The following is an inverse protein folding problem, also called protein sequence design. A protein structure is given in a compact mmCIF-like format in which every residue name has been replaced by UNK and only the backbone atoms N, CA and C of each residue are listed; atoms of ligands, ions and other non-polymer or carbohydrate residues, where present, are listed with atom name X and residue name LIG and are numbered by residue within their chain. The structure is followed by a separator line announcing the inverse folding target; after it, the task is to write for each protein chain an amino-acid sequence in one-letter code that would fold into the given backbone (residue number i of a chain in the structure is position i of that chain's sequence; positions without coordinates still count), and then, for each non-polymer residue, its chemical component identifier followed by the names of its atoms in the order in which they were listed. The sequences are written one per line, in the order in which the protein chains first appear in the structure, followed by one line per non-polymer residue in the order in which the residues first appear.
data_IF_768804266276
#
_entry.id   IF_768804266276
#
_cell.length_a   1.000
_cell.length_b   1.000
_cell.length_c   1.000
_cell.angle_alpha   90.00
_cell.angle_beta   90.00
_cell.angle_gamma   90.00
#
_symmetry.space_group_name_H-M   'P 1'
#
loop_
_entity.id
_entity.type
_entity.pdbx_description
1 polymer ?
#
# COMPACT_ATOMS: atom_id res chain seq x y z
N UNK A 1 19.00 8.48 43.60
CA UNK A 1 20.15 8.77 43.70
C UNK A 1 20.49 9.81 42.32
N UNK A 2 21.23 11.14 42.74
CA UNK A 2 21.94 11.79 41.74
C UNK A 2 22.68 11.30 40.13
N UNK A 3 22.27 12.01 39.18
CA UNK A 3 22.94 11.52 37.92
C UNK A 3 24.77 12.12 38.48
N UNK A 4 25.48 11.30 38.36
CA UNK A 4 26.73 11.64 37.81
C UNK A 4 27.00 12.87 36.96
N UNK A 5 27.74 13.83 37.09
CA UNK A 5 27.80 14.96 36.03
C UNK A 5 29.14 14.49 35.13
N UNK A 6 28.35 15.23 33.54
CA UNK A 6 29.28 14.97 32.45
C UNK A 6 30.56 15.43 33.04
N UNK A 7 31.20 14.61 32.50
CA UNK A 7 32.98 14.61 32.98
C UNK A 7 33.72 13.63 34.22
N UNK A 8 32.79 13.33 35.10
CA UNK A 8 33.23 13.17 35.97
C UNK A 8 33.80 12.12 35.94
N UNK A 9 35.17 10.65 36.51
CA UNK A 9 35.49 9.68 36.01
C UNK A 9 34.23 8.84 37.08
N UNK A 10 33.52 8.83 37.73
CA UNK A 10 31.93 8.05 37.79
C UNK A 10 31.34 8.22 36.82
N UNK A 11 30.79 9.26 36.12
CA UNK A 11 30.06 9.24 34.83
C UNK A 11 31.09 8.87 33.60
N UNK A 12 32.35 8.79 33.55
CA UNK A 12 32.85 8.08 32.58
C UNK A 12 33.03 6.49 32.21
N UNK A 13 33.39 6.30 34.18
CA UNK A 13 33.25 5.05 33.91
C UNK A 13 31.31 3.91 34.40
N UNK A 14 30.66 4.96 34.33
CA UNK A 14 29.19 4.88 33.59
C UNK A 14 28.97 4.47 32.37
N UNK A 15 29.47 5.81 31.80
CA UNK A 15 29.22 5.69 29.92
C UNK A 15 30.18 4.54 30.02
N UNK A 16 31.44 4.01 30.48
CA UNK A 16 32.19 2.87 29.51
C UNK A 16 30.98 1.15 29.87
N UNK A 17 30.35 1.54 31.34
CA UNK A 17 30.20 0.19 31.83
C UNK A 17 28.44 0.08 30.94
N UNK A 18 28.18 1.29 30.51
CA UNK A 18 27.27 1.05 29.22
C UNK A 18 26.94 0.96 27.53
N UNK A 19 28.61 1.08 27.51
CA UNK A 19 28.57 0.56 26.00
C UNK A 19 28.48 -0.94 26.05
N UNK A 20 27.86 -1.14 24.52
CA UNK A 20 27.71 -3.24 24.90
C UNK A 20 26.28 -3.35 25.18
N UNK A 21 25.83 -4.15 24.28
CA UNK A 21 24.36 -5.04 24.53
C UNK A 21 24.41 -5.43 25.45
N UNK A 22 23.40 -4.62 26.72
CA UNK A 22 23.21 -5.28 27.46
C UNK A 22 21.86 -6.41 27.78
N UNK A 23 21.62 -7.40 28.59
CA UNK A 23 20.79 -7.98 28.54
C UNK A 23 19.54 -7.42 28.66
N UNK A 24 18.54 -8.24 28.00
CA UNK A 24 17.35 -6.51 27.49
C UNK A 24 15.96 -7.51 28.73
N UNK A 25 16.50 -8.24 29.78
CA UNK A 25 15.53 -8.32 30.79
C UNK A 25 15.62 -6.97 31.71
N UNK A 26 16.40 -6.17 32.08
CA UNK A 26 16.31 -5.21 32.99
C UNK A 26 15.93 -3.77 31.78
N UNK A 27 15.26 -4.07 30.62
CA UNK A 27 14.49 -2.40 29.79
C UNK A 27 13.43 -3.01 29.57
N UNK A 28 13.16 -1.06 30.17
CA UNK A 28 11.31 -0.98 29.88
C UNK A 28 11.55 0.21 29.01
N UNK A 29 10.47 -0.67 27.81
CA UNK A 29 10.21 0.12 27.02
C UNK A 29 9.35 1.70 27.12
N UNK A 30 8.55 1.41 28.08
CA UNK A 30 8.00 2.77 28.17
C UNK A 30 8.65 3.72 28.69
N UNK A 31 9.89 3.77 29.10
CA UNK A 31 10.75 4.74 29.80
C UNK A 31 12.07 5.04 28.74
N UNK A 32 12.35 3.86 28.00
CA UNK A 32 12.98 3.86 27.11
C UNK A 32 14.39 3.33 27.55
N UNK A 33 14.00 3.17 28.74
CA UNK A 33 15.13 2.90 30.04
C UNK A 33 16.04 1.74 30.01
N UNK A 34 17.26 1.70 29.23
CA UNK A 34 18.12 0.80 30.21
C UNK A 34 18.75 0.02 31.12
N UNK A 35 17.93 -0.32 32.29
CA UNK A 35 18.70 -0.34 33.62
C UNK A 35 19.91 -1.75 33.67
N UNK A 36 21.04 -1.70 34.46
CA UNK A 36 21.78 -2.47 34.49
C UNK A 36 21.92 -3.64 35.08
N UNK A 37 21.08 -3.88 35.84
CA UNK A 37 21.02 -4.74 36.79
C UNK A 37 19.21 -5.09 38.12
N UNK A 38 19.30 -6.09 38.76
CA UNK A 38 17.67 -6.35 38.94
C UNK A 38 17.13 -5.00 39.59
N UNK A 39 18.05 -4.84 40.51
CA UNK A 39 18.12 -3.91 41.58
C UNK A 39 17.78 -2.31 41.05
N UNK A 40 18.42 -2.22 40.23
CA UNK A 40 18.53 -0.75 38.95
C UNK A 40 16.97 -1.03 38.48
N UNK A 41 16.36 -1.94 37.57
CA UNK A 41 14.94 -2.04 37.48
C UNK A 41 13.95 -2.30 38.33
N UNK A 42 14.27 -2.66 39.37
CA UNK A 42 13.39 -2.78 40.63
C UNK A 42 12.65 -0.91 41.40
N UNK A 43 13.92 -0.75 41.24
CA UNK A 43 13.82 0.65 41.37
C UNK A 43 13.28 2.01 40.67
N UNK A 44 13.47 1.51 39.16
CA UNK A 44 12.97 1.88 38.25
C UNK A 44 11.29 2.22 37.98
N UNK A 45 11.49 0.45 38.02
CA UNK A 45 9.37 0.65 38.34
C UNK A 45 8.35 1.14 39.48
N UNK A 46 9.27 1.09 40.58
CA UNK A 46 8.90 2.01 41.86
C UNK A 46 9.11 3.90 41.54
N UNK A 47 9.77 3.94 40.68
CA UNK A 47 10.22 5.53 40.40
C UNK A 47 8.78 6.14 39.86
N UNK A 48 8.73 7.43 40.38
CA UNK A 48 7.43 8.40 39.93
C UNK A 48 7.17 8.25 38.24
N UNK A 49 8.47 8.90 37.39
CA UNK A 49 8.29 8.51 36.33
C UNK A 49 7.95 7.52 35.44
N UNK A 50 8.26 6.27 35.92
CA UNK A 50 7.99 5.04 35.48
C UNK A 50 5.83 4.81 35.71
N UNK A 51 5.81 5.24 37.17
CA UNK A 51 4.77 5.26 37.54
C UNK A 51 3.70 5.94 37.04
N UNK A 52 3.88 7.24 36.43
CA UNK A 52 3.35 8.24 35.49
C UNK A 52 2.85 7.95 33.89
N UNK A 53 3.84 7.06 33.25
CA UNK A 53 4.15 6.45 32.19
C UNK A 53 3.18 5.64 31.92
N UNK A 54 2.95 4.59 33.32
CA UNK A 54 2.37 3.68 33.30
C UNK A 54 0.42 3.69 33.36
N UNK A 55 0.30 5.01 33.98
CA UNK A 55 -1.06 5.50 34.18
C UNK A 55 -1.40 5.90 33.03
N UNK A 56 -0.57 6.84 31.63
CA UNK A 56 -0.71 7.51 30.68
C UNK A 56 -0.60 5.48 29.69
N UNK A 57 -0.22 4.64 30.01
CA UNK A 57 -0.49 3.44 28.97
C UNK A 57 -1.75 3.06 29.65
N UNK A 58 -2.21 2.49 30.73
CA UNK A 58 -3.39 2.20 31.31
C UNK A 58 -4.45 3.12 30.62
N UNK A 59 -4.47 4.71 30.32
CA UNK A 59 -5.53 5.59 29.88
C UNK A 59 -5.72 4.74 28.34
N UNK A 60 -4.49 5.09 27.19
CA UNK A 60 -5.26 4.48 26.00
C UNK A 60 -4.47 3.45 25.69
N UNK A 61 -4.08 2.47 25.81
CA UNK A 61 -2.91 1.20 25.65
C UNK A 61 -2.84 0.79 24.23
N UNK A 62 -4.08 0.70 23.75
CA UNK A 62 -4.13 0.56 22.44
C UNK A 62 -3.15 1.16 21.03
N UNK A 63 -3.24 2.56 21.43
CA UNK A 63 -2.68 3.55 20.75
C UNK A 63 -1.21 3.48 21.23
N UNK A 64 -0.58 3.50 22.25
CA UNK A 64 0.70 2.95 22.44
C UNK A 64 1.51 1.74 21.52
N UNK A 65 0.52 0.79 21.26
CA UNK A 65 0.84 -0.75 20.82
C UNK A 65 0.85 -0.39 19.46
N UNK A 66 -0.22 0.22 18.85
CA UNK A 66 -0.13 1.10 17.60
C UNK A 66 1.01 1.91 17.11
N UNK A 67 1.53 2.64 18.04
CA UNK A 67 2.74 3.10 17.94
C UNK A 67 3.90 2.78 17.49
N UNK A 68 4.03 1.95 18.69
CA UNK A 68 5.24 0.79 18.50
C UNK A 68 5.24 -0.18 17.64
N UNK A 69 4.16 -0.31 16.64
CA UNK A 69 4.10 -1.25 16.00
C UNK A 69 3.97 -0.40 14.73
N UNK A 70 4.04 0.30 14.70
CA UNK A 70 4.19 1.64 13.39
C UNK A 70 5.42 1.81 13.39
N UNK A 71 6.34 2.04 14.66
CA UNK A 71 7.68 2.18 14.85
C UNK A 71 8.82 1.24 14.32
N UNK A 72 7.71 -0.10 14.42
CA UNK A 72 8.51 -1.19 14.55
C UNK A 72 8.89 -1.70 13.21
N UNK A 73 7.72 -1.58 12.49
CA UNK A 73 7.26 -1.89 11.25
C UNK A 73 8.00 -0.82 9.86
N UNK A 74 8.32 0.48 10.32
CA UNK A 74 9.06 1.57 10.08
C UNK A 74 10.67 1.19 9.90
N UNK A 75 11.22 0.80 11.22
CA UNK A 75 12.48 0.26 10.70
C UNK A 75 12.94 -1.15 10.66
N UNK A 76 12.10 -2.19 10.66
CA UNK A 76 12.30 -3.10 9.93
C UNK A 76 12.48 -2.96 8.22
N UNK A 77 11.03 -1.75 7.33
CA UNK A 77 11.33 -1.72 6.07
C UNK A 77 12.10 -0.69 5.85
N UNK A 78 12.89 0.19 6.80
CA UNK A 78 14.30 0.90 6.63
C UNK A 78 15.32 -0.49 5.92
N UNK A 79 15.38 -1.26 7.20
CA UNK A 79 16.47 -2.03 6.74
C UNK A 79 16.31 -2.89 5.74
N UNK A 80 15.00 -2.98 5.02
CA UNK A 80 14.93 -4.13 4.13
C UNK A 80 15.18 -2.50 2.81
N UNK A 81 14.44 -2.34 2.90
CA UNK A 81 14.84 -1.02 1.52
C UNK A 81 16.48 -0.69 1.63
N UNK A 82 17.24 -0.43 2.37
CA UNK A 82 18.46 0.02 2.54
C UNK A 82 19.69 -1.28 2.28
N UNK A 83 19.51 -2.64 3.13
CA UNK A 83 20.59 -3.71 3.11
C UNK A 83 19.77 -4.65 1.91
N UNK A 84 18.73 -5.07 2.23
CA UNK A 84 18.33 -6.42 1.54
C UNK A 84 17.31 -5.74 0.52
N UNK A 85 17.47 -5.10 -0.61
CA UNK A 85 16.45 -4.68 -1.37
C UNK A 85 16.42 -5.13 -2.40
N UNK A 86 17.36 -6.22 -2.89
CA UNK A 86 17.65 -7.12 -3.90
C UNK A 86 17.58 -8.39 -3.81
N UNK A 87 17.77 -8.65 -2.60
CA UNK A 87 17.83 -10.32 -2.24
C UNK A 87 16.80 -10.79 -1.39
N UNK A 88 16.47 -12.00 -1.66
CA UNK A 88 15.43 -12.80 -0.95
C UNK A 88 16.26 -12.96 0.54
N UNK A 89 16.15 -12.58 1.67
CA UNK A 89 16.43 -12.77 3.24
C UNK A 89 15.99 -13.54 3.66
N UNK A 90 16.64 -14.53 4.42
CA UNK A 90 15.27 -14.84 6.01
C UNK A 90 15.38 -14.21 6.89
N UNK A 91 13.60 -13.98 7.53
CA UNK A 91 13.16 -12.89 8.65
C UNK A 91 14.10 -13.10 9.72
N UNK A 92 14.81 -14.03 9.95
CA UNK A 92 15.45 -13.28 11.35
C UNK A 92 16.89 -12.93 11.63
N UNK A 93 17.03 -12.96 10.29
CA UNK A 93 18.28 -12.60 9.74
C UNK A 93 17.85 -10.99 9.60
N UNK A 94 17.19 -10.43 9.15
CA UNK A 94 16.63 -9.29 9.21
C UNK A 94 16.45 -8.43 10.53
N UNK A 95 15.35 -9.45 11.43
CA UNK A 95 15.30 -9.27 12.57
C UNK A 95 16.36 -9.16 13.85
N UNK A 96 17.76 -9.94 13.21
CA UNK A 96 18.59 -10.05 14.07
C UNK A 96 19.55 -8.95 14.06
N UNK A 97 19.29 -8.24 12.61
CA UNK A 97 20.33 -6.93 12.54
C UNK A 97 19.60 -5.81 13.22
N UNK A 98 18.06 -5.84 13.10
CA UNK A 98 17.79 -4.42 14.15
C UNK A 98 17.86 -4.69 15.66
N UNK A 99 17.71 -6.04 16.04
CA UNK A 99 17.96 -5.82 17.53
C UNK A 99 19.59 -5.81 17.39
N UNK A 100 20.40 -5.80 16.80
CA UNK A 100 21.84 -5.41 17.03
C UNK A 100 21.54 -4.13 17.96
N UNK A 101 20.85 -2.95 17.21
CA UNK A 101 20.52 -1.42 17.55
C UNK A 101 20.21 -1.20 18.80
N UNK A 102 20.72 -0.49 19.71
CA UNK A 102 20.08 -0.66 21.57
C UNK A 102 19.22 0.15 21.23
N UNK A 103 18.62 1.18 20.49
CA UNK A 103 17.12 1.77 20.41
C UNK A 103 16.27 0.89 19.76
N UNK A 104 16.77 0.18 19.43
CA UNK A 104 15.37 -1.23 19.05
C UNK A 104 14.20 -1.13 20.07
N UNK A 105 13.32 -1.39 18.92
CA UNK A 105 11.36 -1.86 19.39
C UNK A 105 11.70 -3.26 19.87
N UNK A 106 11.65 -3.41 21.01
CA UNK A 106 11.44 -4.80 21.06
C UNK A 106 9.87 -5.63 20.84
N UNK A 107 9.76 -6.91 19.86
CA UNK A 107 8.81 -7.31 19.21
C UNK A 107 7.83 -7.29 20.38
N UNK A 108 7.93 -8.06 21.64
CA UNK A 108 6.53 -7.94 22.55
C UNK A 108 5.93 -6.69 22.80
N UNK A 109 6.77 -5.67 22.75
CA UNK A 109 5.67 -4.27 22.95
C UNK A 109 5.20 -3.98 21.79
N UNK A 110 4.70 -4.57 20.34
CA UNK A 110 4.32 -4.64 19.43
C UNK A 110 3.01 -5.28 19.57
N UNK A 111 1.76 -5.45 18.50
CA UNK A 111 0.97 -6.05 18.62
C UNK A 111 1.70 -7.64 17.57
N UNK A 112 2.16 -7.61 17.16
CA UNK A 112 3.38 -8.96 17.09
C UNK A 112 3.72 -9.68 18.13
N UNK A 113 3.29 -10.78 18.74
CA UNK A 113 4.41 -11.06 19.62
C UNK A 113 5.49 -12.54 19.15
N UNK A 114 4.75 -12.74 18.09
CA UNK A 114 5.86 -13.73 17.38
C UNK A 114 6.13 -12.60 15.99
N UNK A 115 7.76 -13.74 14.92
CA UNK A 115 8.13 -12.66 14.17
C UNK A 115 7.40 -13.50 12.87
N UNK A 116 6.97 -14.67 13.25
CA UNK A 116 5.90 -15.07 11.97
C UNK A 116 4.42 -14.50 11.73
N UNK A 117 4.35 -13.98 13.22
CA UNK A 117 2.79 -13.01 12.78
C UNK A 117 3.14 -11.85 12.31
N UNK A 118 4.21 -11.14 12.37
CA UNK A 118 5.16 -10.30 11.40
C UNK A 118 4.69 -10.07 10.19
N UNK A 119 5.84 -11.35 10.09
CA UNK A 119 6.30 -11.54 8.26
C UNK A 119 4.27 -12.33 7.59
N UNK A 120 3.67 -12.50 8.16
CA UNK A 120 2.52 -12.69 7.94
C UNK A 120 1.69 -11.33 7.33
N UNK A 121 1.99 -10.77 8.24
CA UNK A 121 1.33 -9.24 8.18
C UNK A 121 1.98 -8.67 7.01
N UNK A 122 3.24 -8.38 6.61
CA UNK A 122 3.98 -7.87 5.44
C UNK A 122 3.15 -8.58 4.28
N UNK A 123 3.28 -9.73 4.46
CA UNK A 123 2.86 -10.75 3.05
C UNK A 123 1.24 -10.07 3.19
N UNK A 124 0.05 -9.83 3.60
CA UNK A 124 -1.13 -9.26 3.66
C UNK A 124 -0.82 -8.03 3.19
N UNK A 125 -0.41 -7.17 4.12
CA UNK A 125 0.02 -5.80 3.38
C UNK A 125 0.80 -5.80 1.60
N UNK A 126 1.00 -6.79 1.22
CA UNK A 126 1.75 -6.83 0.21
C UNK A 126 3.07 -5.97 -0.03
N UNK A 127 4.02 -5.70 1.57
CA UNK A 127 4.86 -4.67 1.61
C UNK A 127 5.97 -5.40 0.72
N UNK A 128 5.83 -7.02 1.53
CA UNK A 128 7.34 -7.72 1.05
C UNK A 128 6.40 -9.18 0.63
N UNK A 129 7.15 -9.95 -0.50
CA UNK A 129 7.03 -11.34 -1.13
C UNK A 129 7.24 -12.37 0.03
N UNK A 130 6.61 -13.30 0.91
CA UNK A 130 7.03 -13.70 1.38
C UNK A 130 6.76 -15.34 0.88
N UNK A 131 7.79 -16.14 1.27
CA UNK A 131 7.64 -17.55 1.24
C UNK A 131 8.45 -18.48 1.96
N UNK A 132 7.68 -19.36 2.74
CA UNK A 132 7.89 -20.66 3.57
C UNK A 132 8.79 -21.62 2.98
N UNK A 133 10.09 -22.13 3.49
CA UNK A 133 11.03 -22.89 3.59
C UNK A 133 10.94 -23.63 4.60
N UNK A 134 11.37 -25.29 4.66
CA UNK A 134 12.06 -25.78 5.81
C UNK A 134 13.04 -25.07 6.74
N UNK A 135 13.55 -23.91 6.17
CA UNK A 135 15.36 -23.43 7.43
C UNK A 135 13.79 -22.13 7.55
N UNK A 136 13.00 -21.86 7.66
CA UNK A 136 11.81 -21.02 8.06
C UNK A 136 11.31 -19.54 6.64
N UNK A 137 10.94 -18.26 7.27
CA UNK A 137 10.47 -17.38 6.63
C UNK A 137 11.65 -16.69 5.26
N UNK A 138 11.63 -17.12 4.56
CA UNK A 138 12.27 -15.79 3.12
C UNK A 138 10.75 -14.61 2.74
N UNK A 139 11.85 -13.46 2.65
CA UNK A 139 11.16 -12.21 2.34
C UNK A 139 12.04 -11.41 1.56
N UNK A 140 11.36 -10.99 0.40
CA UNK A 140 11.84 -9.90 -0.88
C UNK A 140 10.73 -8.77 -0.43
N UNK A 141 11.77 -8.02 -0.66
CA UNK A 141 10.98 -6.77 -0.38
C UNK A 141 10.31 -6.59 -1.77
N UNK A 142 9.14 -5.56 -1.92
CA UNK A 142 8.62 -5.11 -2.47
C UNK A 142 8.66 -3.59 -3.13
N UNK A 143 9.84 -2.69 -3.53
CA UNK A 143 9.77 -1.85 -3.96
C UNK A 143 8.15 -1.04 -4.90
N UNK A 144 7.11 -0.74 -4.10
CA UNK A 144 5.98 0.07 -4.98
C UNK A 144 6.29 1.20 -5.72
N UNK A 145 7.08 2.15 -5.13
CA UNK A 145 7.73 3.53 -5.88
C UNK A 145 8.21 3.04 -6.92
N UNK A 146 9.71 2.10 -6.66
CA UNK A 146 10.77 1.97 -7.89
C UNK A 146 9.69 1.54 -8.74
N UNK A 147 8.74 0.78 -8.82
CA UNK A 147 7.56 -0.10 -9.84
C UNK A 147 6.18 1.52 -10.21
N UNK A 148 6.52 1.99 -9.93
CA UNK A 148 5.29 3.29 -10.29
C UNK A 148 6.22 4.63 -10.98
N UNK A 149 7.33 4.61 -10.54
CA UNK A 149 8.36 5.33 -11.24
C UNK A 149 8.71 4.74 -12.78
N UNK A 150 9.26 3.09 -13.00
CA UNK A 150 9.54 3.04 -13.67
C UNK A 150 8.28 2.58 -14.57
N UNK A 151 6.91 2.58 -14.69
CA UNK A 151 5.61 2.53 -15.20
C UNK A 151 5.21 3.87 -15.49
N UNK A 152 5.43 4.99 -15.13
CA UNK A 152 5.56 6.12 -15.27
C UNK A 152 6.52 6.66 -16.51
N UNK A 153 7.66 5.90 -16.06
CA UNK A 153 8.71 6.42 -17.38
C UNK A 153 8.48 5.55 -18.13
N UNK A 154 8.10 4.38 -18.49
CA UNK A 154 7.59 3.84 -19.46
C UNK A 154 6.57 4.59 -20.32
N UNK A 155 5.59 4.83 -19.49
CA UNK A 155 4.59 5.56 -19.91
C UNK A 155 4.82 6.88 -20.74
N UNK A 156 5.58 7.71 -20.17
CA UNK A 156 6.30 8.58 -20.94
C UNK A 156 6.86 8.68 -21.93
N UNK A 157 7.51 7.40 -22.37
CA UNK A 157 8.42 6.72 -23.22
C UNK A 157 7.69 6.73 -24.31
N UNK A 158 6.87 5.34 -24.33
CA UNK A 158 5.24 5.23 -24.91
C UNK A 158 4.97 6.55 -25.78
N UNK A 159 4.70 7.64 -24.99
CA UNK A 159 4.08 9.02 -25.42
C UNK A 159 4.97 9.97 -26.45
N UNK A 160 6.51 9.68 -26.13
CA UNK A 160 7.45 10.12 -26.79
C UNK A 160 7.55 9.82 -28.02
N UNK A 161 7.64 8.26 -27.98
CA UNK A 161 7.58 7.57 -29.25
C UNK A 161 6.18 7.64 -30.50
N UNK A 162 5.35 7.65 -29.71
CA UNK A 162 4.07 8.02 -30.29
C UNK A 162 4.14 9.67 -31.15
N UNK A 163 4.53 10.94 -30.58
CA UNK A 163 4.49 11.90 -31.08
C UNK A 163 5.99 12.13 -31.77
N UNK A 164 6.80 11.44 -31.90
CA UNK A 164 8.06 11.26 -33.00
C UNK A 164 7.58 10.78 -34.05
N UNK A 165 6.90 9.45 -33.98
CA UNK A 165 6.32 8.89 -35.32
C UNK A 165 5.45 9.76 -36.05
N UNK A 166 4.80 10.54 -35.19
CA UNK A 166 3.46 11.60 -36.00
C UNK A 166 4.49 12.88 -36.47
N UNK A 167 5.58 13.04 -35.66
CA UNK A 167 6.09 14.44 -36.17
C UNK A 167 7.24 13.84 -37.50
N UNK A 168 7.56 12.43 -37.00
CA UNK A 168 7.91 12.38 -39.05
C UNK A 168 7.55 11.86 -39.99
N UNK A 169 5.81 11.89 -39.72
CA UNK A 169 5.37 11.69 -40.94
C UNK A 169 4.67 13.53 -40.90
N UNK A 170 4.41 13.69 -40.66
CA UNK A 170 4.21 15.20 -40.47
C UNK A 170 5.60 15.99 -41.54
N UNK A 171 6.70 15.44 -41.19
CA UNK A 171 8.02 16.11 -41.60
C UNK A 171 8.31 15.28 -43.20
N UNK A 172 7.98 14.08 -43.27
CA UNK A 172 7.62 13.92 -44.21
C UNK A 172 6.86 14.22 -45.43
N UNK A 173 5.70 14.49 -44.82
CA UNK A 173 4.77 15.10 -45.28
C UNK A 173 4.95 16.81 -46.31
N UNK A 174 5.83 17.30 -45.60
CA UNK A 174 6.33 18.30 -46.21
C UNK A 174 7.48 18.96 -47.11
N UNK A 175 8.25 17.38 -46.57
CA UNK A 175 9.25 17.43 -47.48
C UNK A 175 8.70 16.83 -49.22
N UNK A 176 7.60 16.19 -49.39
CA UNK A 176 7.33 15.88 -50.32
C UNK A 176 6.38 17.30 -51.22
N UNK A 177 5.48 17.62 -50.39
CA UNK A 177 4.65 18.56 -50.89
C UNK A 177 6.09 20.15 -51.73
N UNK A 178 7.14 20.38 -50.62
CA UNK A 178 8.24 20.76 -51.00
C UNK A 178 9.08 20.52 -52.37
N UNK A 179 8.92 18.93 -52.51
CA UNK A 179 9.48 18.24 -53.73
C UNK A 179 8.81 18.71 -54.83
N UNK A 180 6.99 18.72 -54.73
CA UNK A 180 6.31 18.71 -55.83
C UNK A 180 6.06 20.15 -56.16
N UNK A 181 6.74 21.15 -55.66
CA UNK A 181 6.11 22.39 -55.80
C UNK A 181 7.82 23.10 -55.85
N UNK A 182 8.70 22.04 -56.36
CA UNK A 182 10.07 22.49 -57.11
C UNK A 182 10.67 23.46 -56.29
N UNK A 183 10.63 23.73 -54.48
CA UNK A 183 11.10 24.71 -53.69
C UNK A 183 12.22 23.45 -53.06
N UNK A 184 12.47 22.44 -53.28
CA UNK A 184 12.82 21.25 -52.62
C UNK A 184 14.70 21.19 -53.28
N UNK A 185 15.31 22.34 -51.87
CA UNK A 185 16.63 22.29 -52.82
C UNK A 185 17.33 20.89 -51.65
N UNK A 186 18.09 20.13 -52.56
CA UNK A 186 18.72 18.70 -51.81
C UNK A 186 19.97 19.47 -51.56
N UNK A 187 20.09 19.37 -50.13
CA UNK A 187 21.31 19.75 -49.34
C UNK A 187 22.57 18.64 -49.76
N UNK A 188 23.19 19.16 -50.28
CA UNK A 188 24.78 18.72 -50.64
C UNK A 188 25.67 19.01 -49.67
N UNK A 189 26.56 18.70 -49.13
CA UNK A 189 27.48 18.89 -48.23
C UNK A 189 28.05 19.95 -49.08
N UNK A 190 28.61 21.24 -48.76
CA UNK A 190 29.80 22.07 -49.11
C UNK A 190 30.43 22.23 -48.43
N UNK A 191 31.12 21.53 -48.25
CA UNK A 191 32.75 21.84 -47.25
C UNK A 191 32.98 23.13 -47.56
N UNK A 192 33.15 23.92 -46.54
CA UNK A 192 33.41 25.62 -46.71
C UNK A 192 35.33 25.27 -47.21
N UNK A 193 35.23 25.47 -48.56
CA UNK A 193 36.86 25.66 -48.94
C UNK A 193 37.14 27.48 -48.65
N UNK A 194 38.08 27.70 -47.94
CA UNK A 194 38.88 29.10 -47.40
C UNK A 194 39.78 28.83 -49.01
N UNK A 195 39.19 29.72 -49.80
CA UNK A 195 39.97 30.27 -50.22
C UNK A 195 40.35 31.89 -49.61
N UNK A 196 41.89 31.82 -49.43
CA UNK A 196 42.36 33.52 -48.47
C UNK A 196 41.51 33.55 -47.35
N UNK A 197 42.83 33.56 -46.01
CA UNK A 197 42.65 33.94 -44.66
C UNK A 197 41.63 35.00 -44.55
N UNK A 198 40.76 35.27 -44.95
CA UNK A 198 39.53 36.55 -44.17
C UNK A 198 38.86 36.11 -43.39
N UNK A 199 38.87 36.72 -42.02
CA UNK A 199 38.30 36.10 -40.95
C UNK A 199 36.61 36.45 -41.20
N UNK A 200 35.89 35.14 -40.92
CA UNK A 200 33.88 34.89 -41.10
C UNK A 200 33.85 36.06 -39.99
N UNK A 201 33.68 37.47 -39.83
CA UNK A 201 32.70 38.29 -39.10
C UNK A 201 31.10 37.59 -39.20
N UNK A 202 30.53 36.69 -38.34
CA UNK A 202 29.72 36.57 -37.98
C UNK A 202 28.95 37.79 -37.42
N UNK A 203 28.41 38.85 -37.96
CA UNK A 203 27.77 39.92 -37.50
C UNK A 203 26.43 39.60 -36.33
N UNK A 204 26.70 39.28 -35.39
CA UNK A 204 25.99 39.39 -34.18
C UNK A 204 25.17 40.56 -33.71
N UNK A 205 24.22 40.92 -33.96
CA UNK A 205 23.27 42.16 -33.61
C UNK A 205 23.92 42.80 -32.43
N UNK A 206 24.37 43.74 -32.67
CA UNK A 206 25.15 44.95 -31.91
C UNK A 206 23.87 45.93 -31.49
N UNK A 207 22.94 46.79 -30.48
CA UNK A 207 22.61 47.57 -30.18
C UNK A 207 23.77 49.01 -30.20
N UNK A 208 23.92 49.48 -31.54
CA UNK A 208 24.71 51.36 -31.22
C UNK A 208 23.34 52.58 -31.10
N UNK A 209 23.24 53.00 -29.81
CA UNK A 209 22.47 54.40 -29.40
C UNK A 209 23.97 55.49 -30.39
N UNK A 210 23.17 56.28 -30.84
CA UNK A 210 23.61 57.76 -30.90
C UNK A 210 24.50 58.28 -31.45
N UNK A 211 25.20 58.19 -32.55
CA UNK A 211 25.12 59.99 -33.71
C UNK A 211 26.17 60.94 -32.81
N UNK A 212 26.56 62.41 -33.73
CA UNK A 212 26.77 62.55 -35.20
C UNK A 212 27.81 63.21 -35.74
N UNK A 213 28.00 63.35 -37.26
CA UNK A 213 29.02 64.55 -37.78
C UNK A 213 29.79 64.11 -38.45
N UNK A 214 29.81 64.43 -39.72
CA UNK A 214 29.47 65.62 -41.05
C UNK A 214 30.39 65.00 -42.23
N UNK A 215 29.33 65.56 -43.16
CA UNK A 215 29.93 66.08 -44.44
C UNK A 215 30.56 65.32 -45.68
N UNK A 216 30.48 64.62 -46.48
CA UNK A 216 29.43 64.95 -47.48
C UNK A 216 29.20 64.28 -49.15
N UNK A 217 28.39 64.17 -49.79
CA UNK A 217 28.06 63.73 -51.34
C UNK A 217 28.13 62.57 -51.84
N UNK A 218 27.44 61.50 -52.22
CA UNK A 218 26.32 61.44 -53.43
C UNK A 218 25.73 60.17 -53.43
N UNK A 219 24.05 60.02 -53.50
CA UNK A 219 23.23 58.98 -54.52
C UNK A 219 22.90 57.68 -54.63
N UNK A 220 21.91 57.97 -53.74
CA UNK A 220 20.94 56.64 -54.71
C UNK A 220 20.97 55.08 -53.85
N UNK A 221 20.66 55.08 -52.58
CA UNK A 221 19.91 54.09 -51.90
C UNK A 221 18.42 54.11 -51.68
N UNK A 222 18.04 53.01 -51.79
CA UNK A 222 16.37 53.09 -51.33
C UNK A 222 16.14 52.72 -50.22
N UNK A 223 15.30 53.57 -49.38
CA UNK A 223 15.64 53.75 -47.55
C UNK A 223 14.27 52.14 -47.80
N UNK A 224 14.85 50.96 -46.66
CA UNK A 224 14.02 50.73 -45.54
C UNK A 224 14.24 49.33 -45.40
N UNK A 225 14.33 49.46 -44.23
CA UNK A 225 15.01 47.72 -43.38
C UNK A 225 13.49 47.32 -43.18
N UNK A 226 12.98 46.63 -43.39
CA UNK A 226 11.78 45.30 -43.64
C UNK A 226 11.52 45.06 -42.16
N UNK A 227 12.27 44.83 -41.58
CA UNK A 227 12.15 44.28 -39.95
C UNK A 227 11.93 45.23 -38.90
N UNK A 228 12.18 46.92 -39.26
CA UNK A 228 12.11 47.81 -38.30
C UNK A 228 10.53 48.56 -38.83
N UNK A 229 10.08 47.99 -39.20
CA UNK A 229 8.74 48.54 -39.84
C UNK A 229 7.83 47.68 -39.60
N UNK A 230 7.88 46.53 -39.25
CA UNK A 230 7.18 45.34 -38.62
C UNK A 230 6.78 45.49 -36.88
N UNK A 231 8.13 46.06 -36.13
CA UNK A 231 8.13 46.62 -34.94
C UNK A 231 7.04 48.09 -34.96
N UNK A 232 7.50 48.43 -35.60
CA UNK A 232 6.29 50.02 -35.36
C UNK A 232 4.88 49.57 -35.63
N UNK A 233 4.78 48.90 -36.41
CA UNK A 233 3.28 47.94 -36.56
C UNK A 233 2.51 47.40 -34.97
N UNK A 234 3.31 47.17 -34.56
CA UNK A 234 2.99 46.28 -33.12
C UNK A 234 2.97 46.98 -31.93
N UNK A 235 3.51 48.07 -32.10
CA UNK A 235 3.20 49.23 -31.21
C UNK A 235 2.11 50.52 -31.20
N UNK A 236 1.23 50.24 -32.49
CA UNK A 236 -0.12 51.16 -32.67
C UNK A 236 -0.89 50.22 -32.48
N UNK A 237 -1.26 48.83 -32.32
CA UNK A 237 -2.42 48.02 -32.34
C UNK A 237 -2.67 47.86 -30.61
N UNK A 238 -1.60 48.42 -29.63
CA UNK A 238 -1.97 48.35 -28.05
C UNK A 238 -2.83 50.05 -27.92
N UNK A 239 -2.98 51.34 -28.20
CA UNK A 239 -3.45 52.05 -27.96
C UNK A 239 -4.83 52.44 -27.99
N UNK A 240 -5.54 51.85 -29.14
CA UNK A 240 -6.98 51.49 -29.27
C UNK A 240 -8.29 50.84 -28.84
N UNK A 241 -7.94 49.84 -27.93
CA UNK A 241 -8.60 49.17 -27.53
C UNK A 241 -9.29 49.62 -26.05
N UNK A 242 -9.35 50.61 -26.04
CA UNK A 242 -10.70 51.48 -24.88
C UNK A 242 -10.43 52.63 -25.77
N UNK A 243 -12.29 53.00 -25.63
CA UNK A 243 -13.43 53.73 -26.79
C UNK A 243 -13.72 52.96 -27.99
N UNK A 244 -15.03 52.03 -27.50
CA UNK A 244 -16.14 52.32 -28.21
C UNK A 244 -16.96 51.33 -28.64
N UNK A 245 -17.74 50.99 -27.31
CA UNK A 245 -19.17 50.02 -27.35
C UNK A 245 -19.88 50.90 -28.18
N UNK A 246 -21.09 50.69 -28.63
CA UNK A 246 -22.41 51.04 -29.13
C UNK A 246 -22.33 51.15 -30.39
N UNK A 247 -22.39 50.01 -31.63
CA UNK A 247 -24.35 50.02 -31.83
C UNK A 247 -24.75 49.07 -32.92
N UNK A 248 -25.98 48.30 -33.09
CA UNK A 248 -26.07 47.29 -33.45
C UNK A 248 -27.09 47.11 -34.30
N UNK A 249 -27.22 46.12 -35.87
CA UNK A 249 -28.02 44.99 -35.92
C UNK A 249 -27.64 45.99 -37.97
N UNK A 250 -27.95 44.74 -38.55
CA UNK A 250 -28.41 44.02 -39.99
C UNK A 250 -27.49 44.58 -41.24
N UNK A 251 -27.23 43.55 -42.50
CA UNK A 251 -28.15 42.33 -42.89
C UNK A 251 -27.97 41.87 -43.76
N UNK A 252 -27.85 40.75 -44.14
CA UNK A 252 -27.45 39.78 -45.37
C UNK A 252 -26.86 40.09 -46.69
N UNK A 253 -26.02 39.83 -47.53
CA UNK A 253 -26.21 39.10 -48.50
C UNK A 253 -25.14 38.79 -49.67
N UNK A 254 -24.92 38.11 -50.27
CA UNK A 254 -24.04 37.49 -51.37
C UNK A 254 -23.17 38.46 -52.66
N UNK A 255 -22.11 38.37 -53.22
CA UNK A 255 -21.53 37.95 -54.29
C UNK A 255 -20.47 38.03 -54.38
N UNK A 256 -20.08 36.68 -54.87
CA UNK A 256 -18.83 36.16 -55.50
C UNK A 256 -18.23 37.19 -56.81
N UNK A 257 -16.45 37.23 -56.61
CA UNK A 257 -16.12 38.10 -57.45
C UNK A 257 -14.04 37.15 -57.13
N UNK A 258 -14.02 36.24 -58.19
CA UNK A 258 -12.94 35.57 -58.07
C UNK A 258 -11.53 36.24 -58.63
N UNK A 259 -10.56 36.88 -57.86
CA UNK A 259 -9.34 36.98 -58.27
C UNK A 259 -8.12 35.99 -57.31
N UNK A 260 -7.38 35.25 -58.31
CA UNK A 260 -6.45 34.84 -57.82
C UNK A 260 -5.37 34.99 -57.14
N UNK A 261 -4.85 34.47 -55.49
CA UNK A 261 -3.44 34.66 -55.33
C UNK A 261 -3.09 33.60 -54.60
N UNK A 262 -2.21 32.98 -55.15
CA UNK A 262 -1.11 32.09 -54.62
C UNK A 262 -1.00 31.89 -53.52
N UNK A 263 -1.42 31.18 -52.17
CA UNK A 263 -0.70 30.72 -51.11
C UNK A 263 0.52 29.95 -51.07
N UNK A 264 1.63 30.78 -50.24
CA UNK A 264 2.93 30.34 -49.95
C UNK A 264 2.35 29.57 -48.81
N UNK A 265 3.72 28.44 -48.45
CA UNK A 265 3.76 27.35 -47.58
C UNK A 265 4.03 27.94 -46.05
N UNK A 266 3.22 27.43 -44.86
CA UNK A 266 3.40 27.95 -43.94
C UNK A 266 5.10 27.72 -43.66
N UNK A 267 5.20 29.24 -43.09
CA UNK A 267 6.42 29.82 -42.33
C UNK A 267 6.82 29.06 -41.04
N UNK A 268 7.56 28.07 -40.69
CA UNK A 268 8.43 27.34 -39.90
C UNK A 268 7.78 28.39 -38.41
N UNK A 269 8.14 29.39 -38.31
CA UNK A 269 7.32 29.92 -37.44
C UNK A 269 6.20 30.23 -36.90
N UNK A 270 5.44 30.28 -37.79
CA UNK A 270 3.68 29.43 -37.42
C UNK A 270 3.52 28.48 -37.05
N UNK A 271 4.15 27.11 -37.48
CA UNK A 271 3.95 25.81 -36.67
C UNK A 271 4.29 26.07 -35.05
N UNK A 272 5.54 26.56 -34.88
CA UNK A 272 6.10 26.85 -33.39
C UNK A 272 4.85 27.72 -32.78
N UNK A 273 4.26 28.58 -32.89
CA UNK A 273 3.34 29.47 -32.43
C UNK A 273 2.18 28.21 -32.02
N UNK A 274 2.06 27.54 -33.13
CA UNK A 274 0.53 26.67 -33.09
C UNK A 274 1.09 25.44 -31.82
N UNK A 275 2.11 24.97 -32.04
CA UNK A 275 2.53 24.16 -31.00
C UNK A 275 3.25 25.18 -29.68
N UNK A 276 2.60 26.42 -29.44
CA UNK A 276 3.15 26.60 -28.20
C UNK A 276 1.80 26.75 -27.80
N UNK A 277 0.91 27.43 -28.43
CA UNK A 277 -0.73 27.90 -28.44
C UNK A 277 -1.14 25.97 -27.58
N UNK A 278 -1.28 25.13 -28.27
CA UNK A 278 -1.65 23.68 -27.75
C UNK A 278 -0.81 23.84 -26.34
N UNK A 279 0.10 23.75 -26.03
CA UNK A 279 1.02 23.53 -24.90
C UNK A 279 0.62 24.12 -23.91
N UNK A 280 0.36 25.63 -24.32
CA UNK A 280 -0.30 26.53 -23.37
C UNK A 280 -1.41 26.65 -22.76
N UNK A 281 -2.42 25.53 -23.91
CA UNK A 281 -4.15 25.38 -23.79
C UNK A 281 -3.69 23.90 -22.75
N UNK A 282 -3.06 23.07 -23.05
CA UNK A 282 -2.73 21.64 -22.23
C UNK A 282 -2.31 22.17 -20.88
N UNK A 283 -1.76 23.02 -20.76
CA UNK A 283 -1.14 23.41 -19.41
C UNK A 283 -2.09 24.39 -18.52
N UNK A 284 -2.87 24.82 -19.34
CA UNK A 284 -4.25 25.30 -18.75
C UNK A 284 -5.18 24.36 -18.80
N UNK A 285 -5.40 23.14 -18.90
CA UNK A 285 -6.29 22.05 -18.26
C UNK A 285 -6.12 21.36 -17.45
N UNK A 286 -5.05 21.68 -16.47
CA UNK A 286 -4.81 21.24 -15.20
C UNK A 286 -4.87 21.78 -14.57
N UNK A 287 -5.84 21.90 -13.48
CA UNK A 287 -5.79 22.27 -11.81
C UNK A 287 -5.27 21.12 -11.35
N UNK A 288 -4.22 21.32 -10.21
CA UNK A 288 -4.12 21.21 -8.92
C UNK A 288 -4.10 19.59 -9.08
N UNK A 289 -2.85 18.60 -8.86
CA UNK A 289 -2.48 17.85 -7.36
C UNK A 289 -0.69 18.71 -7.59
N UNK A 290 -0.63 18.76 -5.98
CA UNK A 290 0.43 19.68 -5.60
C UNK A 290 0.58 20.89 -5.44
N UNK A 291 -0.10 21.69 -4.45
CA UNK A 291 0.24 22.57 -3.42
C UNK A 291 -0.25 22.00 -2.01
N UNK A 292 0.05 21.92 -1.31
CA UNK A 292 0.13 21.67 -0.16
C UNK A 292 0.73 20.64 0.45
N UNK A 293 2.33 20.86 0.38
CA UNK A 293 3.09 19.53 1.77
C UNK A 293 4.68 20.65 1.88
N UNK A 294 4.23 21.98 2.40
CA UNK A 294 5.50 22.38 3.25
C UNK A 294 4.69 24.10 3.35
N UNK A 295 3.75 24.21 4.53
CA UNK A 295 3.89 24.83 5.29
C UNK A 295 3.03 24.14 6.51
N UNK A 296 3.34 24.44 7.72
CA UNK A 296 2.04 23.86 8.67
C UNK A 296 2.57 22.95 9.51
N UNK A 297 3.68 22.65 10.35
CA UNK A 297 3.59 22.08 11.05
C UNK A 297 3.64 22.86 12.77
N UNK A 298 2.55 24.13 12.92
CA UNK A 298 2.62 24.76 14.11
C UNK A 298 1.40 25.20 14.77
N UNK A 299 1.06 24.11 15.90
CA UNK A 299 0.50 24.96 17.00
C UNK A 299 -1.47 25.30 17.03
N UNK A 300 -1.83 23.80 17.61
CA UNK A 300 -2.68 23.77 18.90
C UNK A 300 -3.92 24.41 18.95
N UNK A 301 -5.02 23.98 19.52
CA UNK A 301 -5.99 23.94 20.26
C UNK A 301 -7.27 25.25 20.06
N UNK A 302 -8.36 24.40 20.27
CA UNK A 302 -9.34 25.48 20.86
C UNK A 302 -10.22 25.83 19.82
N UNK A 303 -11.91 25.94 19.91
CA UNK A 303 -13.32 25.34 20.33
C UNK A 303 -14.46 25.21 19.88
N UNK A 304 -14.97 24.33 20.14
CA UNK A 304 -16.37 24.40 19.85
C UNK A 304 -17.39 24.83 18.62
N UNK A 305 -18.23 24.14 18.34
CA UNK A 305 -19.15 23.32 18.51
C UNK A 305 -20.56 23.59 17.69
N UNK A 306 -21.84 22.44 17.60
CA UNK A 306 -22.81 22.60 17.54
C UNK A 306 -23.49 21.43 16.32
N UNK A 307 -24.11 20.42 16.49
CA UNK A 307 -25.12 19.85 16.05
C UNK A 307 -25.06 18.61 15.19
N UNK A 308 -25.27 17.77 15.38
CA UNK A 308 -26.87 16.70 14.77
C UNK A 308 -27.07 15.82 14.17
N UNK A 309 -27.09 14.56 14.10
CA UNK A 309 -28.41 13.93 14.11
C UNK A 309 -29.03 13.75 12.46
N UNK A 310 -28.93 11.87 12.06
CA UNK A 310 -30.19 11.20 11.85
C UNK A 310 -30.10 11.65 10.20
N UNK A 311 -30.89 10.22 9.55
CA UNK A 311 -31.60 9.88 8.48
C UNK A 311 -31.05 9.68 7.28
N UNK A 312 -30.99 8.52 6.73
CA UNK A 312 -32.08 7.73 5.85
C UNK A 312 -32.14 7.89 4.95
N UNK A 313 -32.23 7.06 3.87
CA UNK A 313 -32.84 6.52 2.68
C UNK A 313 -32.84 8.20 1.49
N UNK A 314 -33.24 7.58 0.20
CA UNK A 314 -33.36 6.23 -0.40
C UNK A 314 -32.99 7.08 -2.64
N UNK A 315 -33.75 5.66 -2.59
CA UNK A 315 -33.99 6.18 -4.08
C UNK A 315 -32.83 6.73 -5.61
N UNK A 316 -32.84 6.41 -6.97
CA UNK A 316 -33.20 4.99 -7.30
C UNK A 316 -32.80 5.74 -8.68
N UNK A 317 -32.05 4.68 -9.85
CA UNK A 317 -32.51 4.52 -11.37
C UNK A 317 -30.98 4.84 -11.88
N UNK A 318 -30.37 4.25 -12.41
CA UNK A 318 -31.09 2.71 -13.38
C UNK A 318 -31.15 3.08 -15.17
N UNK A 319 -30.28 2.46 -15.38
CA UNK A 319 -30.72 1.57 -16.54
C UNK A 319 -29.61 1.98 -17.81
N UNK A 320 -29.13 0.35 -17.88
CA UNK A 320 -28.39 -0.27 -19.38
C UNK A 320 -27.69 0.53 -19.91
N UNK A 321 -26.75 -0.92 -20.62
CA UNK A 321 -26.96 -1.66 -21.51
C UNK A 321 -26.09 -2.31 -21.53
N UNK A 322 -26.08 -4.27 -21.55
CA UNK A 322 -25.53 -5.16 -22.43
C UNK A 322 -24.16 -5.59 -22.65
N UNK A 323 -23.79 -6.36 -22.97
CA UNK A 323 -23.89 -7.63 -22.59
C UNK A 323 -22.66 -8.88 -23.81
N UNK A 324 -22.31 -9.77 -23.40
CA UNK A 324 -21.92 -11.00 -23.52
C UNK A 324 -21.02 -11.91 -22.55
N UNK A 325 -21.72 -12.67 -21.89
CA UNK A 325 -22.18 -14.10 -22.33
C UNK A 325 -20.80 -14.63 -22.57
N UNK A 326 -20.63 -16.10 -21.43
CA UNK A 326 -20.34 -17.40 -21.85
C UNK A 326 -20.51 -18.44 -20.69
N UNK A 327 -22.25 -18.88 -19.66
CA UNK A 327 -22.69 -19.99 -19.51
C UNK A 327 -21.77 -21.23 -18.48
N UNK A 328 -22.23 -21.26 -18.11
CA UNK A 328 -23.07 -22.37 -17.37
C UNK A 328 -23.78 -22.62 -16.05
N UNK A 329 -24.68 -22.88 -16.07
CA UNK A 329 -25.52 -23.55 -15.03
C UNK A 329 -25.89 -23.80 -13.60
N UNK A 330 -26.47 -22.43 -13.18
CA UNK A 330 -27.18 -22.85 -11.82
C UNK A 330 -28.42 -23.90 -12.14
N UNK A 331 -28.94 -24.59 -11.35
CA UNK A 331 -30.12 -25.00 -11.36
C UNK A 331 -30.24 -24.59 -9.50
N UNK A 332 -31.71 -24.46 -9.77
CA UNK A 332 -32.69 -23.79 -8.39
C UNK A 332 -33.29 -24.59 -7.77
N UNK A 333 -33.55 -24.66 -6.56
CA UNK A 333 -34.52 -24.76 -5.61
C UNK A 333 -35.33 -26.12 -5.43
N UNK A 334 -35.26 -26.56 -4.19
CA UNK A 334 -36.62 -26.86 -3.23
C UNK A 334 -35.95 -27.31 -1.80
N UNK A 335 -36.04 -26.97 -0.77
CA UNK A 335 -37.03 -26.11 -0.13
C UNK A 335 -36.89 -26.58 1.07
N UNK A 336 -36.59 -26.76 2.08
CA UNK A 336 -36.83 -27.29 3.92
C UNK A 336 -36.65 -25.88 4.99
N UNK A 337 -37.61 -25.91 5.06
CA UNK A 337 -37.51 -24.08 5.97
C UNK A 337 -36.87 -23.97 7.29
N UNK A 338 -36.50 -23.23 7.57
CA UNK A 338 -35.95 -22.25 8.69
C UNK A 338 -36.89 -22.70 9.85
N UNK A 339 -35.87 -23.19 10.32
CA UNK A 339 -36.30 -23.29 12.15
C UNK A 339 -34.81 -22.30 12.66
N UNK A 340 -35.17 -21.18 12.75
CA UNK A 340 -33.96 -20.60 13.81
C UNK A 340 -34.47 -21.01 15.37
N UNK A 341 -33.31 -21.81 15.31
CA UNK A 341 -33.06 -21.96 16.86
C UNK A 341 -31.85 -21.29 17.46
N UNK A 342 -31.44 -20.40 18.07
CA UNK A 342 -30.64 -19.58 19.01
C UNK A 342 -29.91 -21.07 19.50
N UNK A 343 -29.14 -21.56 18.98
CA UNK A 343 -28.45 -22.72 19.32
C UNK A 343 -26.65 -22.42 19.21
N UNK A 344 -25.98 -21.49 19.05
CA UNK A 344 -25.28 -21.22 18.51
C UNK A 344 -24.32 -21.32 19.78
N UNK A 345 -23.27 -22.48 19.79
CA UNK A 345 -21.87 -22.58 20.31
C UNK A 345 -21.41 -23.88 21.07
N UNK A 346 -22.66 -24.69 21.47
CA UNK A 346 -22.29 -26.19 22.27
C UNK A 346 -21.86 -27.44 21.26
N UNK A 347 -20.58 -27.68 21.78
CA UNK A 347 -19.78 -28.77 20.70
C UNK A 347 -19.96 -30.05 21.29
N UNK A 348 -20.16 -29.77 22.96
CA UNK A 348 -20.45 -31.13 23.82
C UNK A 348 -21.30 -31.64 23.23
N UNK A 349 -21.03 -33.93 23.02
CA UNK A 349 -21.81 -35.17 22.36
C UNK A 349 -21.44 -35.91 23.38
N UNK A 350 -22.19 -37.11 23.36
CA UNK A 350 -22.10 -37.86 23.95
C UNK A 350 -21.05 -38.90 23.62
N UNK A 351 -20.21 -39.75 24.04
CA UNK A 351 -19.54 -40.83 23.73
C UNK A 351 -17.84 -40.60 22.51
N UNK A 352 -17.83 -38.89 23.38
CA UNK A 352 -16.44 -39.14 22.86
C UNK A 352 -15.18 -38.89 23.71
N UNK A 353 -14.40 -38.84 23.37
CA UNK A 353 -13.11 -38.76 24.36
C UNK A 353 -12.67 -37.32 24.41
N UNK A 354 -12.35 -36.36 25.71
CA UNK A 354 -11.82 -35.31 26.06
C UNK A 354 -11.14 -35.10 26.96
N UNK A 355 -10.38 -34.57 26.96
CA UNK A 355 -9.36 -34.26 27.65
C UNK A 355 -9.20 -32.97 28.79
N UNK A 356 -9.62 -32.98 30.18
CA UNK A 356 -9.49 -31.53 31.04
C UNK A 356 -8.12 -30.97 31.44
N UNK A 357 -8.91 -29.85 30.61
CA UNK A 357 -7.46 -28.50 30.63
C UNK A 357 -7.33 -28.01 31.89
N UNK A 358 -8.48 -27.62 32.63
CA UNK A 358 -8.24 -26.41 33.50
C UNK A 358 -7.61 -26.92 34.86
N UNK A 359 -6.21 -26.40 35.09
CA UNK A 359 -6.00 -26.55 36.47
C UNK A 359 -6.16 -26.93 37.67
N UNK A 360 -7.44 -26.21 37.85
CA UNK A 360 -8.30 -25.78 39.06
C UNK A 360 -8.71 -27.62 39.43
N UNK A 361 -9.25 -28.03 38.01
CA UNK A 361 -9.91 -29.41 38.31
C UNK A 361 -9.37 -30.43 38.85
N UNK A 362 -9.61 -31.22 39.86
CA UNK A 362 -8.58 -32.55 40.00
C UNK A 362 -8.48 -33.45 39.27
N UNK A 363 -8.91 -33.66 38.22
CA UNK A 363 -8.46 -34.51 36.98
C UNK A 363 -7.55 -33.79 35.75
N UNK A 364 -7.14 -32.81 36.31
CA UNK A 364 -6.10 -32.13 34.69
C UNK A 364 -5.35 -32.61 34.26
N UNK A 365 -5.13 -32.20 33.07
CA UNK A 365 -4.26 -33.22 31.90
C UNK A 365 -4.69 -34.79 31.97
N UNK A 366 -6.37 -35.23 32.60
CA UNK A 366 -6.19 -36.69 32.74
C UNK A 366 -7.71 -36.64 31.52
N UNK A 367 -7.84 -37.60 30.69
CA UNK A 367 -8.73 -38.55 29.13
C UNK A 367 -9.59 -39.19 30.45
N UNK A 368 -11.09 -38.26 29.69
CA UNK A 368 -12.12 -39.46 29.80
C UNK A 368 -13.27 -39.17 29.03
N UNK A 369 -14.29 -40.25 29.18
CA UNK A 369 -15.35 -40.32 27.96
C UNK A 369 -16.79 -39.78 28.94
N UNK A 370 -17.08 -38.77 27.50
CA UNK A 370 -18.36 -37.85 28.06
C UNK A 370 -19.57 -39.03 27.90
N UNK A 371 -20.59 -39.21 29.15
CA UNK A 371 -21.63 -39.88 29.14
C UNK A 371 -22.85 -39.45 29.16
N UNK A 372 -23.11 -38.20 29.85
CA UNK A 372 -23.97 -37.13 30.10
C UNK A 372 -23.51 -35.95 29.81
N UNK A 373 -24.68 -35.28 29.19
CA UNK A 373 -24.86 -33.72 29.50
C UNK A 373 -26.01 -33.64 30.27
N UNK A 374 -25.40 -32.25 31.00
CA UNK A 374 -26.88 -32.08 32.04
C UNK A 374 -27.92 -31.38 31.12
N UNK A 375 -29.42 -31.53 31.50
CA UNK A 375 -30.51 -30.91 31.06
C UNK A 375 -30.80 -29.86 31.29
N UNK A 376 -30.29 -28.78 32.10
CA UNK A 376 -30.25 -28.01 33.05
C UNK A 376 -29.34 -26.87 32.55
N UNK A 377 -28.12 -27.20 32.20
CA UNK A 377 -26.99 -26.35 31.61
C UNK A 377 -26.32 -27.31 30.43
N UNK A 378 -26.60 -26.65 29.38
CA UNK A 378 -25.78 -27.22 28.31
C UNK A 378 -24.37 -26.84 27.83
N UNK A 379 -24.15 -26.65 28.56
CA UNK A 379 -22.47 -26.33 28.50
C UNK A 379 -22.00 -27.40 29.60
N UNK A 380 -22.43 -27.97 30.41
CA UNK A 380 -22.24 -28.88 31.61
C UNK A 380 -22.15 -30.37 31.22
N UNK A 381 -21.22 -31.19 31.82
CA UNK A 381 -21.13 -32.29 30.85
C UNK A 381 -20.69 -33.76 32.30
N UNK A 382 -21.14 -34.48 32.40
CA UNK A 382 -20.73 -35.66 33.21
C UNK A 382 -19.50 -36.57 31.82
N UNK A 383 -18.00 -37.04 32.86
CA UNK A 383 -16.86 -37.34 32.31
C UNK A 383 -16.84 -38.30 33.19
N UNK A 384 -16.45 -39.67 33.04
CA UNK A 384 -15.75 -40.79 33.04
C UNK A 384 -14.44 -41.44 32.78
N UNK A 385 -13.78 -40.81 33.59
CA UNK A 385 -12.15 -40.68 33.54
C UNK A 385 -11.77 -42.17 33.05
N UNK A 386 -10.94 -41.77 32.34
CA UNK A 386 -10.35 -43.02 31.78
C UNK A 386 -9.40 -43.98 32.67
N UNK A 387 -9.41 -45.12 32.79
CA UNK A 387 -8.95 -46.30 33.83
C UNK A 387 -9.22 -46.14 35.29
N UNK A 388 -10.54 -45.45 35.18
CA UNK A 388 -10.92 -45.21 36.76
C UNK A 388 -12.24 -45.30 36.74
N UNK A 389 -13.30 -45.80 37.72
CA UNK A 389 -15.07 -46.02 37.80
C UNK A 389 -15.16 -45.04 38.14
N UNK A 390 -14.72 -43.40 38.64
CA UNK A 390 -14.55 -42.32 38.90
C UNK A 390 -15.50 -41.61 37.74
N UNK A 391 -16.26 -40.32 38.29
CA UNK A 391 -17.55 -39.57 37.42
C UNK A 391 -16.76 -37.81 37.92
N UNK A 392 -16.73 -37.39 36.97
CA UNK A 392 -16.41 -36.26 37.15
C UNK A 392 -17.38 -34.39 36.41
N UNK A 393 -17.46 -34.07 36.59
CA UNK A 393 -18.33 -32.71 36.07
C UNK A 393 -17.74 -31.90 35.58
N UNK A 394 -17.79 -31.42 34.30
CA UNK A 394 -16.84 -30.47 33.72
C UNK A 394 -18.17 -29.18 32.80
N UNK A 395 -17.74 -28.24 32.56
CA UNK A 395 -18.05 -27.60 31.66
C UNK A 395 -17.17 -27.56 30.07
N UNK A 396 -17.73 -26.97 29.34
CA UNK A 396 -17.35 -26.64 27.81
C UNK A 396 -16.35 -26.28 27.26
N UNK A 397 -15.93 -25.30 28.23
CA UNK A 397 -14.37 -24.05 28.93
C UNK A 397 -13.19 -25.16 29.40
N UNK A 398 -13.26 -26.24 30.37
CA UNK A 398 -12.48 -26.67 31.33
C UNK A 398 -12.08 -28.20 30.00
N UNK A 399 -12.64 -28.52 29.19
CA UNK A 399 -12.37 -29.67 28.67
C UNK A 399 -11.95 -29.17 27.37
N UNK A 400 -11.24 -30.53 26.12
CA UNK A 400 -10.51 -30.01 24.96
C UNK A 400 -10.86 -31.51 24.31
N UNK A 401 -11.09 -31.21 22.73
CA UNK A 401 -11.00 -32.45 22.52
C UNK A 401 -9.92 -33.27 22.09
N UNK A 402 -10.17 -34.62 21.46
CA UNK A 402 -8.66 -35.71 21.44
C UNK A 402 -9.02 -36.40 20.26
N UNK A 403 -7.65 -35.98 19.60
CA UNK A 403 -7.33 -36.65 18.23
C UNK A 403 -6.92 -37.64 18.62
N UNK A 404 -7.21 -39.08 17.69
CA UNK A 404 -6.73 -39.96 18.01
C UNK A 404 -5.56 -39.98 16.51
N UNK A 405 -5.04 -41.18 16.69
CA UNK A 405 -4.13 -42.12 15.21
C UNK A 405 -4.86 -41.52 14.17
N UNK A 406 -3.97 -41.53 13.26
CA UNK A 406 -4.27 -41.59 11.66
C UNK A 406 -4.91 -43.34 12.13
N UNK A 407 -5.92 -43.54 10.88
CA UNK A 407 -7.12 -44.45 10.81
C UNK A 407 -7.62 -44.76 11.78
N UNK A 408 -7.90 -43.93 12.94
CA UNK A 408 -9.00 -44.24 13.68
C UNK A 408 -10.06 -43.49 13.92
N UNK A 409 -11.69 -43.97 13.75
CA UNK A 409 -12.88 -43.16 14.00
C UNK A 409 -13.01 -41.80 14.73
N UNK A 410 -13.58 -40.85 14.89
CA UNK A 410 -13.88 -39.58 15.19
C UNK A 410 -15.00 -39.52 14.87
N UNK A 411 -15.92 -38.30 15.82
CA UNK A 411 -16.94 -37.58 15.69
C UNK A 411 -16.73 -35.90 15.38
N UNK A 412 -17.35 -36.06 14.19
CA UNK A 412 -17.79 -34.21 13.81
C UNK A 412 -18.26 -33.35 14.71
N UNK A 413 -18.24 -32.22 15.30
CA UNK A 413 -18.73 -31.65 16.70
C UNK A 413 -19.63 -30.35 16.19
N UNK A 414 -18.79 -29.94 14.84
CA UNK A 414 -19.15 -28.92 14.19
C UNK A 414 -19.17 -28.36 12.93
N UNK A 415 -20.34 -27.66 12.51
CA UNK A 415 -20.69 -27.65 10.91
C UNK A 415 -21.56 -28.48 10.12
N UNK A 416 -21.18 -28.66 8.51
CA UNK A 416 -22.59 -29.60 7.83
C UNK A 416 -22.92 -30.66 8.01
N UNK A 417 -21.33 -31.76 8.69
CA UNK A 417 -21.08 -33.04 9.33
C UNK A 417 -21.23 -32.93 10.55
N UNK A 418 -21.90 -32.10 11.22
CA UNK A 418 -22.31 -32.13 12.77
C UNK A 418 -22.95 -33.83 13.43
N UNK A 419 -22.25 -34.48 13.81
CA UNK A 419 -22.94 -35.83 14.37
C UNK A 419 -22.67 -37.15 13.37
N UNK A 420 -21.93 -36.64 12.17
CA UNK A 420 -21.19 -38.12 11.64
C UNK A 420 -20.15 -38.37 12.04
N UNK A 421 -19.83 -39.59 11.81
CA UNK A 421 -18.62 -40.54 12.38
C UNK A 421 -17.84 -40.36 11.11
N UNK A 422 -16.50 -40.16 11.51
CA UNK A 422 -15.19 -40.33 9.82
C UNK A 422 -14.24 -41.18 10.53
N UNK A 423 -13.28 -40.82 9.38
CA UNK A 423 -11.73 -41.89 9.92
C UNK A 423 -10.90 -40.86 9.79
N UNK A 424 -9.67 -40.60 10.36
CA UNK A 424 -8.45 -39.72 9.77
C UNK A 424 -8.02 -40.46 9.42
N UNK A 425 -7.59 -39.72 8.09
CA UNK A 425 -6.49 -39.91 6.82
C UNK A 425 -5.32 -39.09 6.99
N UNK A 426 -4.88 -37.70 7.28
CA UNK A 426 -3.67 -37.18 7.60
C UNK A 426 -4.11 -36.02 8.63
N UNK A 427 -2.79 -36.11 9.45
CA UNK A 427 -2.85 -35.14 10.45
C UNK A 427 -1.59 -34.06 10.43
N UNK A 428 -2.56 -32.63 10.41
CA UNK A 428 -1.68 -31.43 10.25
C UNK A 428 -0.95 -30.56 11.61
N UNK A 429 -0.27 -31.53 12.17
CA UNK A 429 -0.10 -30.49 13.65
C UNK A 429 0.49 -29.08 13.35
N UNK A 430 1.27 -29.12 12.40
CA UNK A 430 1.43 -27.33 11.99
C UNK A 430 0.65 -26.15 11.76
N UNK A 431 -1.46 -26.30 11.47
CA UNK A 431 -2.01 -25.84 11.37
C UNK A 431 -3.48 -26.44 11.76
N UNK A 432 -3.29 -27.27 12.83
CA UNK A 432 -4.06 -27.77 13.94
C UNK A 432 -5.33 -28.32 12.80
N UNK A 433 -5.51 -28.90 11.76
CA UNK A 433 -6.27 -29.21 11.48
C UNK A 433 -5.54 -30.88 10.76
N UNK A 434 -7.05 -31.95 10.32
CA UNK A 434 -6.90 -32.90 10.61
C UNK A 434 -7.68 -33.49 9.28
N UNK A 435 -7.40 -34.05 7.96
CA UNK A 435 -8.38 -34.26 7.05
C UNK A 435 -8.93 -35.78 7.28
N UNK A 436 -10.22 -35.66 7.36
CA UNK A 436 -11.30 -36.94 7.67
C UNK A 436 -12.03 -37.00 6.42
N UNK A 437 -12.46 -38.21 6.43
CA UNK A 437 -13.17 -39.21 5.48
C UNK A 437 -14.36 -39.06 6.25
N UNK A 438 -15.19 -38.48 6.28
CA UNK A 438 -16.79 -38.76 6.56
C UNK A 438 -17.53 -39.57 5.96
N UNK A 439 -17.92 -40.15 7.05
CA UNK A 439 -19.14 -41.93 7.06
C UNK A 439 -20.36 -41.58 7.06
N UNK A 440 -21.25 -42.10 6.28
CA UNK A 440 -22.11 -41.81 6.06
C UNK A 440 -23.30 -42.70 7.42
N UNK A 441 -24.55 -42.50 7.92
CA UNK A 441 -24.98 -42.43 9.13
C UNK A 441 -25.53 -43.84 9.13
N UNK A 442 -26.16 -44.52 7.89
CA UNK A 442 -26.18 -46.18 7.59
C UNK A 442 -25.61 -46.85 6.91
N UNK A 443 -24.47 -46.38 6.79
CA UNK A 443 -23.23 -47.28 5.39
C UNK A 443 -22.00 -46.68 5.91
N UNK A 444 -20.34 -47.84 5.85
CA UNK A 444 -19.75 -47.07 5.73
C UNK A 444 -18.95 -46.37 4.75
N UNK A 445 -19.99 -46.14 3.74
CA UNK A 445 -19.66 -45.48 2.24
C UNK A 445 -19.09 -43.73 2.67
N UNK A 446 -18.11 -43.60 1.84
CA UNK A 446 -17.25 -42.55 2.18
C UNK A 446 -18.30 -40.94 1.53
N UNK A 447 -18.77 -39.98 2.22
CA UNK A 447 -19.62 -39.15 1.50
C UNK A 447 -19.09 -37.88 1.32
N UNK A 448 -17.57 -37.53 1.70
CA UNK A 448 -16.71 -36.22 1.63
C UNK A 448 -15.45 -36.91 2.11
N UNK A 449 -14.83 -35.85 1.39
CA UNK A 449 -12.98 -35.63 2.55
C UNK A 449 -12.54 -34.76 2.28
N UNK A 450 -12.45 -34.10 3.64
CA UNK A 450 -12.67 -32.88 4.35
C UNK A 450 -11.52 -32.29 5.56
N UNK A 451 -10.89 -31.24 5.20
CA UNK A 451 -10.13 -30.50 6.42
C UNK A 451 -10.83 -30.23 7.21
N UNK A 452 -10.65 -30.63 8.02
CA UNK A 452 -11.54 -29.75 9.46
C UNK A 452 -10.35 -29.98 10.52
N UNK A 453 -10.73 -28.68 11.44
CA UNK A 453 -9.82 -28.02 12.40
C UNK A 453 -9.79 -29.23 13.64
N UNK A 454 -8.91 -29.56 14.78
CA UNK A 454 -9.11 -30.10 15.92
C UNK A 454 -10.15 -29.83 16.86
N UNK A 455 -10.48 -28.79 16.78
CA UNK A 455 -11.64 -28.17 17.66
C UNK A 455 -12.97 -28.80 17.80
N UNK A 456 -13.09 -29.07 15.99
CA UNK A 456 -13.81 -29.11 15.46
C UNK A 456 -14.28 -31.21 15.53
N UNK A 457 -13.56 -32.32 15.93
CA UNK A 457 -13.49 -33.38 15.94
C UNK A 457 -12.88 -33.82 17.78
N UNK A 458 -13.69 -35.00 17.65
CA UNK A 458 -12.72 -35.39 18.74
C UNK A 458 -12.68 -37.37 18.67
N UNK A 459 -11.97 -38.07 19.15
CA UNK A 459 -12.21 -39.48 19.14
C UNK A 459 -13.26 -39.95 19.67
N UNK A 460 -14.03 -40.51 18.96
CA UNK A 460 -14.80 -41.15 19.21
C UNK A 460 -14.98 -42.51 19.94
N UNK A 461 -15.75 -42.94 21.27
CA UNK A 461 -15.54 -43.94 21.70
C UNK A 461 -16.98 -44.74 21.57
N UNK A 462 -16.61 -45.73 20.71
CA UNK A 462 -17.73 -46.91 20.47
C UNK A 462 -17.98 -47.65 21.96
N UNK A 463 -19.14 -47.45 22.36
CA UNK A 463 -19.82 -48.44 23.72
C UNK A 463 -19.54 -49.80 24.16
#
# INVERSE_FOLDING_TARGET
MPRAEPGTPKWLANKMKAKGLQKLKWYCQMCEKQCRDENGFKCHRLSETHQRQMQIFCQDANKFMDEYSSMFEKEFMRLMKTKYCRARILANTVYTNMISDKTHIHMNATVWVTLTDFVLYLGKTGKCKIEQTERGWYLEYIDREKIEREKAFNKKKKIEYSYEEMKEKKINQVIEEAKKTGQFIQSEYTGIEKKNDDKIIISSVKPTNTNPSTIGHNDHVPKSNIFLDILKKNKIKNTNDQLKSENIKKEEKLSKDKTQNKKRPISSLELLIMENEEKKKLKNLLPNLNKNIKDNNSKTEHTHSIAKQVNERDEKGGKNKKREKDEKSEDYEKGGKDEKSEDYDTWITKNIIVKIVDKNHKYYKSKGVIISISSTEKNKCEIKIKNTTKYTLAYQNQIQTVIPQIGRMVLILKGRYKGLKGKIKKISEDEDYAVVSVLHKNSDEIIAEKGMPFDDISKFQEE
#
